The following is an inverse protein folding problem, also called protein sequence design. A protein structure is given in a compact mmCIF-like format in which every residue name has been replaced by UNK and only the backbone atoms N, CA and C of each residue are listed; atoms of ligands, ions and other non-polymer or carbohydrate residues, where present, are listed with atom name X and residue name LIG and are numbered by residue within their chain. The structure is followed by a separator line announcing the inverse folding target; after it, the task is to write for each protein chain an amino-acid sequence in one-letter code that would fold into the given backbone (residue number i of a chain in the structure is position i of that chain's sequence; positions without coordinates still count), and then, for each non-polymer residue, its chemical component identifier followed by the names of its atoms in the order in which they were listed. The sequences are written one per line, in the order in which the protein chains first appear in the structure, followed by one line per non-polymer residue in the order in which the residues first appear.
data_IF_019353978163
#
_entry.id   IF_019353978163
#
_cell.length_a   1.000
_cell.length_b   1.000
_cell.length_c   1.000
_cell.angle_alpha   90.00
_cell.angle_beta   90.00
_cell.angle_gamma   90.00
#
_symmetry.space_group_name_H-M   'P 1'
#
loop_
_entity.id
_entity.type
_entity.pdbx_description
1 polymer ?
#
# COMPACT_ATOMS: atom_id res chain seq x y z
N UNK A 1 -27.98 -4.31 -11.98
CA UNK A 1 -27.03 -4.90 -10.95
C UNK A 1 -25.66 -4.02 -11.26
N UNK A 2 -24.89 -3.15 -11.04
CA UNK A 2 -23.60 -2.86 -10.75
C UNK A 2 -22.87 -3.46 -10.87
N UNK A 3 -21.96 -4.08 -12.42
CA UNK A 3 -20.86 -4.72 -12.13
C UNK A 3 -19.56 -4.32 -11.70
N UNK A 4 -18.48 -4.54 -10.95
CA UNK A 4 -17.60 -4.31 -10.49
C UNK A 4 -16.37 -4.36 -11.01
N UNK A 5 -15.44 -4.04 -11.86
CA UNK A 5 -14.34 -4.54 -12.26
C UNK A 5 -13.38 -5.48 -10.91
N UNK A 6 -12.77 -6.41 -12.34
CA UNK A 6 -12.13 -7.17 -11.12
C UNK A 6 -11.26 -6.33 -10.10
N UNK A 7 -10.59 -5.54 -10.33
CA UNK A 7 -9.96 -5.05 -8.76
C UNK A 7 -10.25 -4.17 -7.80
N UNK A 8 -11.31 -3.91 -8.27
CA UNK A 8 -12.79 -4.34 -6.69
C UNK A 8 -12.76 -5.53 -6.30
N UNK A 9 -12.95 -6.33 -6.65
CA UNK A 9 -12.99 -7.64 -5.64
C UNK A 9 -11.51 -8.25 -5.61
N UNK A 10 -10.43 -7.83 -6.09
CA UNK A 10 -8.89 -8.12 -5.48
C UNK A 10 -8.65 -7.20 -3.88
N UNK A 11 -9.32 -5.75 -3.92
CA UNK A 11 -9.09 -4.82 -3.14
C UNK A 11 -9.81 -5.58 -1.90
N UNK A 12 -11.42 -5.83 -1.75
CA UNK A 12 -11.64 -6.36 -1.20
C UNK A 12 -11.29 -7.69 -0.35
N UNK A 13 -10.92 -8.83 -0.90
CA UNK A 13 -10.69 -9.97 -0.63
C UNK A 13 -9.11 -9.79 0.14
N UNK A 14 -8.44 -9.17 -0.31
CA UNK A 14 -7.01 -9.32 0.08
C UNK A 14 -6.88 -8.20 1.33
N UNK A 15 -7.91 -7.02 0.93
CA UNK A 15 -7.84 -6.09 2.19
C UNK A 15 -7.76 -7.12 3.79
N UNK A 16 -9.22 -8.10 3.70
CA UNK A 16 -9.63 -8.60 4.74
C UNK A 16 -8.27 -9.44 4.89
N UNK A 17 -7.54 -10.24 3.99
CA UNK A 17 -6.14 -10.67 4.31
C UNK A 17 -5.37 -10.00 5.03
N UNK A 18 -4.97 -9.08 4.92
CA UNK A 18 -4.50 -8.22 5.45
C UNK A 18 -4.44 -8.26 6.93
N UNK A 19 -5.97 -8.14 7.23
CA UNK A 19 -6.46 -7.76 8.28
C UNK A 19 -6.60 -9.21 9.11
N UNK A 20 -6.65 -10.09 8.54
CA UNK A 20 -6.74 -12.00 9.22
C UNK A 20 -5.04 -12.39 9.26
N UNK A 21 -4.25 -11.56 8.33
CA UNK A 21 -2.44 -12.17 8.83
C UNK A 21 -2.14 -11.48 9.91
N UNK A 22 -2.79 -10.07 10.79
CA UNK A 22 -2.11 -8.97 11.89
C UNK A 22 -1.21 -8.36 11.36
N UNK A 23 -1.41 -7.90 10.01
CA UNK A 23 -1.02 -6.48 9.40
C UNK A 23 -1.59 -4.90 9.50
N UNK A 24 -2.43 -5.42 10.23
CA UNK A 24 -3.03 -3.99 10.22
C UNK A 24 -4.32 -3.92 11.31
N UNK A 25 -4.58 -3.48 12.12
CA UNK A 25 -5.67 -3.13 13.12
C UNK A 25 -6.71 -1.85 12.98
N UNK A 26 -8.20 -1.97 13.79
CA UNK A 26 -8.68 -0.95 13.18
C UNK A 26 -9.06 -0.51 11.38
N UNK A 27 -9.18 1.26 11.76
CA UNK A 27 -9.43 2.07 10.83
C UNK A 27 -7.87 1.76 9.62
N UNK A 28 -6.56 1.43 10.37
CA UNK A 28 -5.18 1.64 10.03
C UNK A 28 -4.94 1.13 8.37
N UNK A 29 -4.21 1.59 7.37
CA UNK A 29 -3.68 0.86 6.59
C UNK A 29 -5.06 1.38 5.42
N UNK A 30 -4.38 1.11 3.98
CA UNK A 30 -5.13 1.10 2.45
C UNK A 30 -4.49 0.47 1.66
N UNK A 31 -5.80 0.36 0.72
CA UNK A 31 -5.61 -0.65 -0.53
C UNK A 31 -5.94 -0.25 -1.56
N UNK A 32 -4.79 -0.07 -2.72
CA UNK A 32 -5.50 0.76 -3.80
C UNK A 32 -4.84 -0.40 -5.29
N UNK A 33 -5.72 -0.09 -5.91
CA UNK A 33 -5.53 -0.42 -7.44
C UNK A 33 -5.52 0.32 -8.52
N UNK A 34 -4.92 0.08 -9.60
CA UNK A 34 -4.53 1.18 -10.58
C UNK A 34 -6.15 0.92 -11.80
N UNK A 35 -6.68 1.40 -12.68
CA UNK A 35 -8.09 1.18 -13.13
C UNK A 35 -8.22 1.84 -14.09
N UNK A 36 -7.04 1.50 -15.04
CA UNK A 36 -6.78 2.50 -16.70
C UNK A 36 -6.40 3.91 -16.34
N UNK A 37 -6.48 5.05 -16.34
CA UNK A 37 -5.92 6.22 -16.03
C UNK A 37 -6.32 6.21 -14.24
N UNK A 38 -7.20 5.54 -13.78
CA UNK A 38 -7.81 5.99 -12.97
C UNK A 38 -7.07 5.06 -11.48
N UNK A 39 -7.63 5.33 -10.54
CA UNK A 39 -7.01 4.39 -8.79
C UNK A 39 -8.41 4.17 -8.51
N UNK A 40 -8.61 3.14 -7.93
CA UNK A 40 -10.04 2.36 -7.00
C UNK A 40 -8.83 2.18 -5.45
N UNK A 41 -9.29 3.26 -4.28
CA UNK A 41 -8.82 3.08 -2.83
C UNK A 41 -9.81 3.09 -2.13
N UNK A 42 -9.46 1.87 -0.81
CA UNK A 42 -10.43 2.25 0.37
C UNK A 42 -10.39 3.92 1.05
N UNK A 43 -11.54 3.89 1.17
CA UNK A 43 -12.20 5.18 1.81
C UNK A 43 -11.25 5.44 2.84
N UNK A 44 -11.02 6.52 3.22
CA UNK A 44 -10.84 7.10 4.91
C UNK A 44 -11.65 6.27 6.05
N UNK A 45 -10.64 6.21 6.84
CA UNK A 45 -11.51 5.41 8.28
C UNK A 45 -11.96 4.16 7.68
N UNK A 46 -12.25 3.59 6.85
CA UNK A 46 -12.45 2.22 6.30
C UNK A 46 -11.86 0.91 6.75
N UNK A 47 -12.30 0.34 7.76
CA UNK A 47 -11.01 -1.00 8.41
C UNK A 47 -11.30 -1.70 7.20
N UNK A 48 -10.22 -2.07 6.94
CA UNK A 48 -9.49 -3.51 5.98
C UNK A 48 -10.32 -4.71 6.48
N UNK A 49 -10.85 -4.90 7.25
CA UNK A 49 -11.84 -6.44 8.13
C UNK A 49 -12.88 -6.28 7.33
N UNK A 50 -13.53 -5.23 6.92
CA UNK A 50 -14.50 -5.01 6.52
C UNK A 50 -15.09 -4.37 5.29
N UNK A 51 -13.68 -3.72 4.36
CA UNK A 51 -13.85 -3.35 3.02
C UNK A 51 -15.11 -4.05 1.80
N UNK A 52 -16.09 -3.00 1.80
CA UNK A 52 -17.20 -3.37 0.70
C UNK A 52 -16.71 -2.34 -0.36
N UNK A 53 -18.14 -2.94 -1.89
CA UNK A 53 -18.03 -1.94 -2.75
C UNK A 53 -18.25 -0.65 -2.78
N UNK A 54 -18.84 -0.33 -1.51
CA UNK A 54 -18.90 1.15 -1.11
C UNK A 54 -18.17 1.51 0.08
N UNK A 55 -17.31 0.96 0.30
CA UNK A 55 -16.01 1.65 0.77
C UNK A 55 -14.80 1.80 -0.35
N UNK A 56 -15.04 1.73 -1.38
CA UNK A 56 -14.60 2.29 -2.57
C UNK A 56 -14.50 3.54 -2.66
N UNK A 57 -13.29 4.57 -3.18
CA UNK A 57 -13.35 5.40 -4.15
C UNK A 57 -12.75 5.46 -5.24
N UNK A 58 -13.24 5.80 -6.26
CA UNK A 58 -12.50 5.72 -7.46
C UNK A 58 -12.41 7.46 -7.64
N UNK A 59 -10.66 7.20 -8.18
CA UNK A 59 -9.73 9.40 -8.11
C UNK A 59 -9.24 9.16 -9.58
N UNK A 60 -9.24 10.12 -9.91
CA UNK A 60 -8.39 10.66 -11.18
C UNK A 60 -6.97 10.45 -11.12
N UNK A 61 -6.31 10.45 -11.94
CA UNK A 61 -4.73 10.65 -11.83
C UNK A 61 -4.38 11.58 -10.63
N UNK A 62 -4.93 12.74 -11.07
CA UNK A 62 -4.89 13.90 -10.01
C UNK A 62 -5.17 14.07 -8.83
N UNK A 63 -5.88 12.90 -8.09
CA UNK A 63 -6.46 12.84 -6.93
C UNK A 63 -8.03 12.90 -6.67
N UNK A 64 -8.48 13.81 -8.12
CA UNK A 64 -9.79 14.27 -7.70
C UNK A 64 -11.11 12.84 -7.64
N UNK A 65 -11.77 12.97 -6.55
CA UNK A 65 -13.00 12.26 -6.32
C UNK A 65 -13.67 11.49 -7.88
N UNK A 66 -13.69 10.69 -8.63
CA UNK A 66 -15.32 10.54 -9.75
C UNK A 66 -16.15 9.92 -9.36
N UNK A 67 -16.07 8.92 -8.23
CA UNK A 67 -17.01 8.18 -7.42
C UNK A 67 -16.72 7.62 -6.11
N UNK A 68 -17.62 7.81 -5.47
CA UNK A 68 -17.68 7.21 -4.00
C UNK A 68 -19.03 7.94 -3.47
N UNK A 69 -19.25 6.14 -1.93
CA UNK A 69 -20.62 6.36 -1.83
C UNK A 69 -20.71 8.27 -0.58
N UNK A 70 -21.79 8.47 -0.51
CA UNK A 70 -22.02 9.53 0.19
C UNK A 70 -21.30 9.87 1.26
N UNK A 71 -20.18 11.18 1.43
CA UNK A 71 -19.64 11.29 2.63
C UNK A 71 -18.12 10.29 2.96
N UNK A 72 -17.94 9.41 1.84
CA UNK A 72 -16.94 8.94 1.82
C UNK A 72 -15.85 9.65 1.46
N UNK A 73 -14.81 9.98 1.66
CA UNK A 73 -13.76 10.65 0.99
C UNK A 73 -12.50 9.76 0.84
N UNK A 74 -11.75 9.71 0.19
CA UNK A 74 -10.43 8.60 0.11
C UNK A 74 -9.46 9.01 0.81
N UNK A 75 -8.66 7.83 1.09
CA UNK A 75 -7.73 7.92 2.03
C UNK A 75 -7.05 8.88 2.02
N UNK A 76 -6.45 9.35 3.50
CA UNK A 76 -5.30 10.82 3.30
C UNK A 76 -3.59 10.59 3.07
N UNK A 77 -3.56 9.45 2.63
CA UNK A 77 -2.47 8.81 1.82
C UNK A 77 -2.84 8.48 0.76
N UNK A 78 -3.75 8.70 -0.52
CA UNK A 78 -4.05 9.03 -1.96
C UNK A 78 -2.57 9.20 -2.50
N UNK A 79 -2.40 10.63 -2.18
CA UNK A 79 -1.57 11.14 -2.73
C UNK A 79 -0.40 10.18 -3.16
N UNK A 80 0.28 9.42 -1.89
CA UNK A 80 1.40 8.45 -2.10
C UNK A 80 1.16 7.78 -3.14
N UNK A 81 0.26 7.24 -3.15
CA UNK A 81 -0.35 5.90 -4.09
C UNK A 81 -0.36 6.18 -5.86
N UNK A 82 -0.97 7.49 -5.87
CA UNK A 82 -0.92 7.90 -7.12
C UNK A 82 0.64 8.23 -7.47
N UNK A 83 1.39 8.84 -6.55
CA UNK A 83 2.40 8.84 -7.17
C UNK A 83 3.64 7.63 -7.56
N UNK A 84 3.70 6.41 -6.85
CA UNK A 84 3.78 5.45 -6.56
C UNK A 84 3.23 4.71 -8.25
N UNK A 85 2.12 4.55 -8.68
CA UNK A 85 1.50 4.35 -10.34
C UNK A 85 2.40 5.65 -11.24
N UNK A 86 2.38 6.44 -10.85
CA UNK A 86 3.20 7.35 -11.87
C UNK A 86 4.34 6.93 -12.23
N UNK A 87 5.14 6.48 -11.22
CA UNK A 87 6.68 6.83 -11.05
C UNK A 87 6.76 5.32 -11.67
N UNK A 88 5.93 4.00 -11.33
CA UNK A 88 5.97 2.81 -11.16
C UNK A 88 4.83 2.51 -12.69
N UNK A 89 4.91 2.64 -14.26
CA UNK A 89 3.94 2.42 -15.01
C UNK A 89 3.41 0.77 -14.61
N UNK A 90 3.97 0.10 -14.09
CA UNK A 90 3.93 -1.55 -14.33
C UNK A 90 2.95 -2.34 -13.39
N UNK A 91 3.08 -1.22 -12.17
CA UNK A 91 2.36 -1.42 -11.01
C UNK A 91 1.06 -1.30 -10.90
N UNK A 92 -0.11 -2.61 -10.72
CA UNK A 92 -1.13 -1.91 -10.65
C UNK A 92 -1.68 -2.13 -9.17
N UNK A 93 -0.88 -2.36 -8.41
CA UNK A 93 -1.36 -2.99 -7.01
C UNK A 93 -0.70 -2.50 -5.86
N UNK A 94 -1.46 -1.57 -5.00
CA UNK A 94 -0.38 -1.04 -3.48
C UNK A 94 -1.41 -1.23 -2.39
N UNK A 95 -0.35 -2.24 -1.49
CA UNK A 95 -1.01 -2.46 0.03
C UNK A 95 -0.14 -1.06 1.15
N UNK A 96 -0.77 -0.64 1.66
CA UNK A 96 0.01 0.34 2.79
C UNK A 96 -0.60 0.07 4.28
N UNK A 97 0.33 -1.20 5.15
CA UNK A 97 -0.17 -1.95 6.12
C UNK A 97 1.02 -1.55 7.69
N UNK A 98 0.70 -1.68 8.45
CA UNK A 98 1.30 -1.45 10.24
C UNK A 98 1.55 -2.43 10.62
N UNK A 99 2.50 -3.70 10.13
CA UNK A 99 2.50 -4.92 10.77
C UNK A 99 3.74 -4.14 11.86
N UNK A 100 3.66 -4.76 12.86
CA UNK A 100 4.22 -4.99 14.41
C UNK A 100 5.73 -5.15 14.57
N UNK A 101 6.36 -5.91 13.94
CA UNK A 101 7.31 -6.25 13.74
C UNK A 101 8.74 -5.41 12.74
N UNK A 102 7.56 -4.99 11.69
CA UNK A 102 7.97 -4.36 10.91
C UNK A 102 8.42 -2.57 11.06
N UNK A 103 7.42 -2.41 11.59
CA UNK A 103 7.93 -1.02 12.43
C UNK A 103 8.46 -0.96 13.30
N UNK A 104 8.47 -1.96 14.51
CA UNK A 104 9.35 -1.75 15.30
C UNK A 104 11.17 -2.37 14.61
N UNK A 105 11.19 -2.93 13.30
CA UNK A 105 12.31 -3.07 13.12
C UNK A 105 12.53 -1.24 12.68
N UNK A 106 11.96 -0.71 12.07
CA UNK A 106 12.18 0.79 11.60
C UNK A 106 12.99 1.42 12.67
N UNK A 107 12.46 1.04 13.75
CA UNK A 107 13.43 2.33 14.93
C UNK A 107 14.73 2.10 15.70
N UNK A 108 15.15 1.05 14.96
CA UNK A 108 16.83 0.31 15.15
C UNK A 108 17.14 0.86 13.93
N UNK A 109 16.37 1.73 12.79
CA UNK A 109 17.64 2.52 12.26
C UNK A 109 18.44 1.23 11.28
N UNK A 110 18.14 0.78 11.23
CA UNK A 110 19.31 -0.15 10.38
C UNK A 110 18.42 -1.20 9.07
N UNK A 111 19.36 -1.25 8.30
CA UNK A 111 18.82 -2.01 6.64
C UNK A 111 18.35 -3.08 7.30
N UNK A 112 17.05 -3.80 6.95
CA UNK A 112 16.70 -4.93 6.78
C UNK A 112 17.46 -6.29 6.85
N UNK A 113 17.93 -6.75 7.74
CA UNK A 113 18.43 -8.18 7.27
C UNK A 113 17.60 -9.23 6.62
N UNK A 114 18.46 -10.17 5.40
CA UNK A 114 17.65 -10.89 4.80
C UNK A 114 18.29 -12.22 4.89
N UNK A 115 18.05 -12.88 6.08
CA UNK A 115 18.31 -14.39 6.43
C UNK A 115 17.99 -15.72 5.55
N UNK A 116 16.25 -15.34 4.76
CA UNK A 116 16.19 -16.43 3.88
C UNK A 116 16.19 -16.49 2.20
N UNK A 117 16.81 -17.60 1.70
CA UNK A 117 17.21 -17.31 0.15
C UNK A 117 15.90 -16.68 -0.17
N UNK A 118 14.75 -16.76 -0.24
CA UNK A 118 13.31 -16.41 -0.27
C UNK A 118 13.24 -15.08 -0.01
N UNK A 119 13.41 -14.65 0.85
CA UNK A 119 13.61 -13.17 1.18
C UNK A 119 14.88 -12.56 0.54
N UNK A 120 15.77 -13.43 0.26
CA UNK A 120 16.98 -12.39 -1.03
C UNK A 120 16.55 -12.41 -2.19
N UNK A 121 16.00 -13.40 -2.71
CA UNK A 121 15.29 -13.32 -4.03
C UNK A 121 14.16 -12.45 -4.08
N UNK A 122 13.01 -12.30 -3.49
CA UNK A 122 11.61 -11.80 -3.75
C UNK A 122 11.97 -10.31 -2.97
N UNK A 123 12.49 -10.32 -1.89
CA UNK A 123 12.38 -9.13 -1.40
C UNK A 123 13.61 -8.04 -2.02
N UNK A 124 15.10 -8.56 -2.24
CA UNK A 124 16.06 -7.39 -2.75
C UNK A 124 16.10 -6.89 -1.83
N UNK A 125 16.66 -5.22 -1.85
CA UNK A 125 17.29 -4.45 -0.83
C UNK A 125 15.63 -4.22 -0.29
N UNK A 126 15.53 -3.77 0.40
CA UNK A 126 14.43 -2.80 1.37
C UNK A 126 14.68 -1.61 1.92
N UNK A 127 14.64 -0.77 0.68
CA UNK A 127 14.48 0.92 1.08
C UNK A 127 13.54 1.44 2.59
N UNK A 128 14.17 2.05 3.51
CA UNK A 128 13.24 2.55 4.22
C UNK A 128 12.60 4.25 4.12
N UNK A 129 12.02 4.32 3.98
CA UNK A 129 11.05 6.02 3.75
C UNK A 129 11.38 6.59 5.21
N UNK A 130 12.27 7.73 5.20
CA UNK A 130 11.98 8.58 6.51
C UNK A 130 10.88 8.92 7.36
N UNK A 131 10.70 9.40 8.29
CA UNK A 131 9.65 9.45 9.44
C UNK A 131 9.07 10.70 8.71
N UNK A 132 7.43 10.70 8.38
CA UNK A 132 7.20 12.27 8.23
C UNK A 132 5.45 12.21 8.97
N UNK A 133 5.04 13.10 9.42
CA UNK A 133 3.50 13.03 9.29
C UNK A 133 2.58 12.25 8.55
N UNK A 134 2.39 11.14 9.21
CA UNK A 134 0.92 10.79 8.30
C UNK A 134 -0.20 11.51 7.69
N UNK A 135 -0.46 11.57 7.06
CA UNK A 135 -1.08 11.74 5.66
C UNK A 135 -0.57 12.97 4.90
N UNK A 136 0.32 13.53 5.41
CA UNK A 136 1.19 15.06 5.04
C UNK A 136 1.58 15.00 3.74
N UNK A 137 1.97 16.06 2.98
CA UNK A 137 2.59 16.52 1.75
C UNK A 137 4.37 16.02 2.33
N UNK A 138 4.56 16.18 2.99
CA UNK A 138 6.25 15.81 3.34
C UNK A 138 6.53 14.33 3.64
N UNK A 139 5.16 13.65 3.89
CA UNK A 139 5.23 12.17 3.73
C UNK A 139 5.08 11.91 2.47
N UNK A 140 4.16 12.30 1.60
CA UNK A 140 4.20 11.61 0.03
C UNK A 140 5.35 12.00 -0.45
N UNK A 141 5.78 13.43 -0.35
CA UNK A 141 7.25 13.35 -0.92
C UNK A 141 8.55 12.97 -0.25
N UNK A 142 9.06 12.32 0.59
CA UNK A 142 9.62 11.65 0.88
C UNK A 142 9.07 9.56 0.47
N UNK A 143 8.30 9.55 0.25
CA UNK A 143 7.91 8.48 -0.43
C UNK A 143 8.31 8.34 -1.77
N UNK A 144 7.75 9.46 -2.63
CA UNK A 144 8.00 9.60 -3.81
C UNK A 144 9.51 9.33 -4.30
N UNK A 145 10.31 9.97 -3.37
CA UNK A 145 12.22 10.37 -3.38
C UNK A 145 12.78 8.82 -3.31
N UNK A 146 12.03 8.30 -2.16
CA UNK A 146 12.59 6.97 -1.99
C UNK A 146 12.14 6.03 -2.76
N UNK A 147 10.92 5.78 -3.58
CA UNK A 147 10.56 4.89 -4.73
C UNK A 147 11.02 4.71 -6.04
N UNK A 148 11.47 7.05 -6.78
CA UNK A 148 12.07 7.21 -7.61
C UNK A 148 13.55 6.56 -6.95
N UNK A 149 14.03 7.07 -6.50
CA UNK A 149 15.83 5.89 -6.12
C UNK A 149 15.86 4.91 -6.55
N UNK A 150 14.59 4.18 -5.75
CA UNK A 150 15.03 2.45 -5.49
C UNK A 150 15.11 1.70 -7.01
N UNK A 151 16.10 0.46 -7.02
CA UNK A 151 15.59 -0.27 -8.09
C UNK A 151 14.25 0.00 -8.65
N UNK A 152 13.80 -0.51 -10.33
CA UNK A 152 12.80 -0.67 -10.95
C UNK A 152 11.70 -1.96 -10.26
N UNK A 153 12.83 -3.19 -9.48
CA UNK A 153 12.19 -4.50 -8.96
C UNK A 153 12.11 -4.50 -7.54
N UNK A 154 11.90 -3.18 -6.97
CA UNK A 154 12.23 -3.12 -5.61
C UNK A 154 10.68 -3.00 -5.55
N UNK A 155 9.71 -4.01 -4.96
CA UNK A 155 8.15 -4.24 -4.67
C UNK A 155 7.84 -3.94 -3.09
N UNK A 156 9.18 -3.63 -1.85
CA UNK A 156 8.51 -3.41 -0.47
C UNK A 156 9.57 -2.59 -0.26
N UNK A 157 9.07 -2.03 0.93
CA UNK A 157 9.46 -0.33 1.43
C UNK A 157 9.09 -0.83 3.09
N UNK A 158 9.73 -0.19 3.62
CA UNK A 158 9.92 -0.01 5.24
C UNK A 158 9.11 1.72 5.36
N UNK A 159 8.54 1.79 6.72
CA UNK A 159 8.26 3.19 6.44
C UNK A 159 8.61 3.61 7.39
N UNK A 160 9.50 4.26 8.15
CA UNK A 160 10.23 4.32 9.99
C UNK A 160 8.98 4.89 10.85
N UNK A 161 8.93 4.29 11.62
CA UNK A 161 8.27 4.51 12.62
C UNK A 161 6.56 4.97 12.40
N UNK A 162 5.91 4.10 11.16
CA UNK A 162 5.00 4.22 10.30
C UNK A 162 4.15 2.79 9.92
N UNK A 163 4.84 1.81 9.16
CA UNK A 163 4.38 1.23 8.83
C UNK A 163 5.19 0.08 7.46
N UNK A 164 4.44 -0.45 6.15
CA UNK A 164 5.05 -1.26 5.42
C UNK A 164 4.07 -0.02 3.85
N UNK A 165 4.91 -0.22 3.10
CA UNK A 165 4.58 -0.04 1.14
C UNK A 165 5.03 -0.97 0.40
N UNK A 166 4.49 -1.78 -0.06
CA UNK A 166 4.05 -2.73 -0.85
C UNK A 166 3.30 -2.79 -2.25
N UNK A 167 3.92 -3.38 -2.88
CA UNK A 167 3.67 -3.06 -4.57
C UNK A 167 3.71 -4.25 -5.48
N UNK A 168 3.04 -4.70 -7.02
CA UNK A 168 2.67 -5.53 -7.52
C UNK A 168 1.91 -5.50 -8.86
N UNK A 169 2.61 -6.02 -9.90
CA UNK A 169 1.91 -6.06 -10.77
C UNK A 169 0.17 -7.27 -10.51
N UNK A 170 0.05 -8.01 -9.54
CA UNK A 170 -0.99 -8.40 -9.60
C UNK A 170 -1.19 -8.23 -8.04
N UNK A 171 -2.46 -8.14 -7.25
CA UNK A 171 -2.71 -8.52 -6.07
C UNK A 171 -2.01 -9.62 -5.36
N UNK A 172 -1.78 -10.70 -6.07
CA UNK A 172 -1.23 -11.83 -4.92
C UNK A 172 0.29 -11.73 -4.92
N UNK A 173 1.35 -10.82 -5.79
CA UNK A 173 2.03 -10.58 -5.83
C UNK A 173 2.37 -9.57 -4.55
N UNK A 174 1.72 -8.39 -4.77
CA UNK A 174 1.55 -7.20 -3.56
C UNK A 174 1.52 -8.16 -2.10
N UNK A 175 0.39 -8.76 -2.27
CA UNK A 175 0.31 -9.75 -0.85
C UNK A 175 1.83 -10.11 -0.41
N UNK A 176 1.86 -10.68 -1.04
CA UNK A 176 3.29 -11.89 -0.63
C UNK A 176 4.13 -10.83 -0.62
N UNK A 177 4.40 -9.96 -1.08
CA UNK A 177 5.56 -9.16 -0.81
C UNK A 177 5.55 -8.69 1.15
N UNK A 178 4.15 -7.90 1.05
CA UNK A 178 3.35 -7.67 2.71
C UNK A 178 4.12 -8.98 3.66
N UNK A 179 3.67 -9.84 3.32
CA UNK A 179 3.82 -11.45 3.98
C UNK A 179 5.31 -11.66 4.43
N UNK A 180 5.67 -12.04 3.87
CA UNK A 180 7.28 -11.74 3.33
C UNK A 180 8.24 -11.20 4.30
N UNK A 181 7.96 -9.59 3.80
CA UNK A 181 8.35 -8.83 4.24
C UNK A 181 8.37 -8.67 6.13
N UNK A 182 7.32 -8.73 6.93
CA UNK A 182 6.81 -9.31 7.87
C UNK A 182 7.31 -10.58 8.70
N UNK A 183 7.29 -11.02 7.88
CA UNK A 183 7.99 -12.94 8.59
C UNK A 183 9.43 -12.72 8.57
N UNK A 184 10.30 -12.03 7.65
CA UNK A 184 11.82 -11.58 7.57
C UNK A 184 12.06 -10.87 8.63
#
# INVERSE_FOLDING_TARGET
SIVWPKPADDIIRYSALVYQKGLVSAAGGNVSARLGGDMLITGSNVPLRAVTYEGLVLCDAEGHVKRAAQGLKPSKETRFHLDVYRLRPEINYIIHAHPTYSVLWTLQKKPLPLYTESAKLKLGEVPIVPDRAPGSTELADVVAETVAKASADTRAFLMEGHGILVMGKTMEECFDQAELLEDT
#
